data_IF_636623899648
#
_entry.id   IF_636623899648
#
_cell.length_a   1.000
_cell.length_b   1.000
_cell.length_c   1.000
_cell.angle_alpha   90.00
_cell.angle_beta   90.00
_cell.angle_gamma   90.00
#
_symmetry.space_group_name_H-M   'P 1'
#
loop_
_entity.id
_entity.type
_entity.pdbx_description
1 polymer ?
#
# COMPACT_ATOMS: atom_id res chain seq x y z
N UNK A 1 -0.39 -3.85 11.57
CA UNK A 1 0.06 -4.81 10.53
C UNK A 1 0.37 -4.40 9.51
N UNK A 2 1.41 -4.35 8.55
CA UNK A 2 1.61 -4.52 7.26
C UNK A 2 1.66 -5.72 6.35
N UNK A 3 1.36 -5.97 5.45
CA UNK A 3 1.27 -7.02 4.60
C UNK A 3 1.88 -6.50 3.07
N UNK A 4 2.94 -7.05 2.72
CA UNK A 4 2.83 -7.32 0.97
C UNK A 4 2.44 -8.27 0.04
N UNK A 5 1.66 -8.10 -0.83
CA UNK A 5 1.12 -8.96 -1.54
C UNK A 5 1.59 -8.93 -3.15
N UNK A 6 2.12 -9.82 -3.60
CA UNK A 6 2.59 -10.13 -4.96
C UNK A 6 0.70 -9.83 -5.85
N UNK A 7 1.49 -9.18 -6.41
CA UNK A 7 0.61 -9.38 -8.10
C UNK A 7 0.99 -9.60 -9.18
N UNK A 8 0.24 -11.04 -9.59
CA UNK A 8 0.60 -12.01 -10.49
C UNK A 8 -0.25 -11.47 -12.07
N UNK A 9 -0.08 -11.61 -12.72
CA UNK A 9 -0.62 -11.53 -14.67
C UNK A 9 -1.26 -13.06 -14.21
N UNK A 10 -2.04 -13.34 -14.85
CA UNK A 10 -2.94 -14.58 -15.61
C UNK A 10 -2.15 -16.03 -15.50
N UNK A 11 -0.73 -15.48 -16.12
CA UNK A 11 -0.19 -16.55 -16.03
C UNK A 11 1.03 -16.24 -15.15
N UNK A 12 0.59 -16.24 -13.50
CA UNK A 12 1.27 -16.51 -12.97
C UNK A 12 2.86 -15.62 -12.58
N UNK A 13 3.39 -14.82 -13.05
CA UNK A 13 4.16 -13.69 -13.29
C UNK A 13 3.70 -12.39 -12.46
N UNK A 14 4.85 -12.05 -11.68
CA UNK A 14 4.77 -11.22 -10.64
C UNK A 14 5.05 -9.81 -11.22
N UNK A 15 3.97 -9.21 -11.67
CA UNK A 15 3.85 -7.92 -12.12
C UNK A 15 4.14 -6.66 -11.11
N UNK A 16 4.48 -6.88 -9.87
CA UNK A 16 4.03 -5.96 -9.18
C UNK A 16 3.53 -6.53 -7.51
N UNK A 17 4.04 -5.08 -6.72
CA UNK A 17 3.87 -5.77 -5.26
C UNK A 17 2.68 -4.77 -4.36
N UNK A 18 1.95 -4.82 -4.01
CA UNK A 18 0.66 -4.14 -3.17
C UNK A 18 1.35 -4.24 -1.77
N UNK A 19 1.91 -2.81 -1.31
CA UNK A 19 1.77 -2.32 0.03
C UNK A 19 0.40 -2.31 0.80
N UNK A 20 0.16 -3.07 2.12
CA UNK A 20 -1.25 -3.27 3.13
C UNK A 20 -1.02 -2.60 4.29
N UNK A 21 -0.89 -1.27 4.99
CA UNK A 21 -1.35 -0.97 6.41
C UNK A 21 -1.94 -0.94 7.03
N UNK A 22 -2.56 -1.61 7.98
CA UNK A 22 -3.80 -1.67 8.86
C UNK A 22 -2.76 -0.99 10.68
N UNK A 23 -3.48 0.11 11.08
CA UNK A 23 -3.36 0.52 12.41
C UNK A 23 -4.76 0.42 13.28
N UNK A 24 -5.17 0.42 14.13
CA UNK A 24 -6.21 0.06 15.36
C UNK A 24 -6.73 1.55 15.02
N UNK A 25 -7.64 1.81 14.82
CA UNK A 25 -7.89 2.96 14.95
C UNK A 25 -8.23 4.11 13.71
N UNK A 26 -7.45 3.69 12.80
CA UNK A 26 -7.02 4.03 11.72
C UNK A 26 -7.84 3.25 10.31
N UNK A 27 -7.64 4.47 9.37
CA UNK A 27 -8.21 3.51 8.05
C UNK A 27 -7.35 2.93 7.74
N UNK A 28 -7.22 1.59 6.66
CA UNK A 28 -6.55 0.79 6.11
C UNK A 28 -5.73 1.60 5.09
N UNK A 29 -4.44 2.03 5.21
CA UNK A 29 -3.29 2.50 3.66
C UNK A 29 -3.18 1.41 2.95
N UNK A 30 -3.41 1.92 1.05
CA UNK A 30 -2.50 0.48 0.64
C UNK A 30 -1.68 1.39 -0.21
N UNK A 31 -0.94 1.06 -1.00
CA UNK A 31 -0.27 1.27 -2.42
C UNK A 31 0.42 0.19 -2.88
N UNK A 32 0.62 0.46 -4.35
CA UNK A 32 1.45 0.01 -5.14
C UNK A 32 2.42 -0.23 -5.69
N UNK A 33 3.50 -1.54 -5.58
CA UNK A 33 4.78 -0.86 -6.41
C UNK A 33 5.22 -1.83 -7.27
N UNK A 34 5.98 -1.48 -8.32
CA UNK A 34 6.89 -2.53 -8.90
C UNK A 34 7.93 -3.50 -8.69
N UNK A 35 8.59 -3.12 -7.41
CA UNK A 35 9.55 -4.05 -6.95
C UNK A 35 9.25 -3.97 -5.31
N UNK A 36 9.42 -5.37 -4.97
CA UNK A 36 8.85 -6.11 -2.98
C UNK A 36 9.86 -5.07 -2.38
N UNK A 37 11.02 -4.79 -2.53
CA UNK A 37 11.85 -3.61 -1.87
C UNK A 37 10.99 -2.00 -1.50
N UNK A 38 10.75 -2.08 -2.48
CA UNK A 38 9.78 -0.60 -2.33
C UNK A 38 8.43 -0.22 -1.74
N UNK A 39 7.56 -1.67 -2.03
CA UNK A 39 6.72 -2.13 -1.09
C UNK A 39 7.13 -2.17 0.35
N UNK A 40 7.70 -2.79 0.49
CA UNK A 40 7.97 -2.79 2.03
C UNK A 40 9.29 -1.78 2.74
N UNK A 41 9.69 -1.06 1.96
CA UNK A 41 10.29 0.24 2.54
C UNK A 41 9.22 1.31 2.66
N UNK A 42 8.25 1.43 1.99
CA UNK A 42 6.99 2.13 2.10
C UNK A 42 6.32 2.12 2.77
N UNK A 43 5.98 0.54 3.40
CA UNK A 43 5.52 -0.15 4.54
C UNK A 43 5.83 0.49 5.71
N UNK A 44 7.09 0.26 5.83
CA UNK A 44 7.53 0.42 7.35
C UNK A 44 7.56 2.38 7.45
N UNK A 45 7.85 2.70 6.83
CA UNK A 45 7.91 4.14 6.62
C UNK A 45 5.90 4.51 7.05
N UNK A 46 5.37 3.89 5.96
CA UNK A 46 4.04 4.12 6.48
C UNK A 46 3.16 3.60 8.30
N UNK A 47 4.29 2.72 8.46
CA UNK A 47 4.40 2.45 10.35
C UNK A 47 4.32 3.13 11.07
N UNK A 48 5.31 4.23 10.61
CA UNK A 48 5.87 5.12 11.68
C UNK A 48 5.12 6.60 11.46
N UNK A 49 5.48 7.12 10.17
CA UNK A 49 4.22 8.05 9.75
C UNK A 49 2.65 7.88 9.59
N UNK A 50 2.29 8.52 11.02
CA UNK A 50 0.90 8.64 10.64
C UNK A 50 0.16 9.23 9.61
N UNK A 51 -0.61 8.36 8.60
CA UNK A 51 -0.89 8.95 7.74
C UNK A 51 -1.76 10.52 7.61
N UNK A 52 -0.85 11.38 6.66
CA UNK A 52 -1.99 12.61 6.52
C UNK A 52 -3.07 11.96 5.45
N UNK A 53 -4.11 12.25 5.74
CA UNK A 53 -5.57 12.03 5.14
C UNK A 53 -5.10 12.39 3.57
N UNK A 54 -4.70 11.71 2.55
CA UNK A 54 -5.03 11.76 1.39
C UNK A 54 -6.51 11.37 0.82
N UNK A 55 -7.09 12.57 1.70
CA UNK A 55 -8.45 12.55 1.32
C UNK A 55 -8.74 13.42 0.60
N UNK A 56 -8.15 14.52 0.07
CA UNK A 56 -8.43 15.69 -1.09
C UNK A 56 -8.48 14.85 -2.46
N UNK A 57 -9.66 14.92 -2.79
CA UNK A 57 -10.13 15.18 -4.36
C UNK A 57 -10.44 13.72 -4.54
N UNK A 58 -11.57 13.45 -4.52
CA UNK A 58 -12.45 12.71 -5.43
C UNK A 58 -13.64 13.73 -5.77
N UNK A 59 -13.94 14.33 -6.81
CA UNK A 59 -14.49 15.16 -7.45
C UNK A 59 -16.22 14.79 -6.80
N UNK A 60 -16.95 15.13 -6.47
CA UNK A 60 -18.13 15.44 -6.66
C UNK A 60 -18.71 16.92 -6.92
N UNK A 61 -18.43 17.46 -8.51
CA UNK A 61 -19.65 18.28 -8.92
C UNK A 61 -19.29 17.92 -10.47
#
# INVERSE_FOLDING_TARGET
MATIIPRENREGQVIGYQAKVRRVGHKPVSKTFEKKKDAERWASRSRRATATPDNLRVVWL
#
